data_IF_052486490727
#
_entry.id   IF_052486490727
#
_cell.length_a   1.000
_cell.length_b   1.000
_cell.length_c   1.000
_cell.angle_alpha   90.00
_cell.angle_beta   90.00
_cell.angle_gamma   90.00
#
_symmetry.space_group_name_H-M   'P 1'
#
loop_
_entity.id
_entity.type
_entity.pdbx_description
1 polymer ?
#
# COMPACT_ATOMS: atom_id res chain seq x y z
N UNK A 1 0.01 -41.53 -3.19
CA UNK A 1 -0.20 -39.90 -3.24
C UNK A 1 -0.77 -39.53 -2.09
N UNK A 2 0.20 -39.05 -1.37
CA UNK A 2 0.04 -37.97 -0.18
C UNK A 2 0.22 -36.57 -0.21
N UNK A 3 -0.66 -35.64 -0.64
CA UNK A 3 -0.58 -34.10 -0.40
C UNK A 3 -2.31 -34.02 0.09
N UNK A 4 -1.93 -33.59 1.50
CA UNK A 4 -3.04 -33.70 2.09
C UNK A 4 -3.20 -32.07 2.43
N UNK A 5 -3.34 -31.12 1.81
CA UNK A 5 -4.07 -29.68 1.93
C UNK A 5 -5.29 -30.13 0.92
N UNK A 6 -5.28 -30.45 -0.22
CA UNK A 6 -6.56 -30.42 -1.26
C UNK A 6 -6.24 -28.87 -1.92
N UNK A 7 -7.45 -29.08 -2.43
CA UNK A 7 -8.03 -27.40 -3.02
C UNK A 7 -7.25 -26.25 -2.57
N UNK A 8 -7.10 -26.35 -1.08
CA UNK A 8 -7.49 -24.96 -0.21
C UNK A 8 -5.19 -25.21 0.33
N UNK A 9 -5.12 -23.71 -0.38
CA UNK A 9 -3.52 -23.24 -0.17
C UNK A 9 -3.29 -22.04 0.98
N UNK A 10 -3.38 -22.08 2.15
CA UNK A 10 -3.12 -20.98 2.61
C UNK A 10 -1.46 -20.28 2.53
N UNK A 11 -1.59 -18.97 2.89
CA UNK A 11 0.08 -18.67 2.93
C UNK A 11 -0.10 -17.60 3.62
N UNK A 12 1.13 -16.83 4.28
CA UNK A 12 1.28 -15.86 4.66
C UNK A 12 3.43 -15.53 4.24
N UNK A 13 2.97 -14.18 4.47
CA UNK A 13 4.42 -13.62 3.62
C UNK A 13 4.92 -12.40 4.26
N UNK A 14 6.15 -12.06 4.65
CA UNK A 14 6.77 -10.72 4.91
C UNK A 14 7.75 -10.07 3.54
N UNK A 15 8.39 -8.83 3.33
CA UNK A 15 8.85 -8.26 2.32
C UNK A 15 8.98 -6.86 3.26
N UNK A 16 9.73 -5.97 1.83
CA UNK A 16 9.95 -4.40 1.78
C UNK A 16 9.47 -4.37 0.43
N UNK A 17 8.76 -2.73 0.85
CA UNK A 17 8.06 -2.51 -0.32
C UNK A 17 8.69 -1.60 -0.45
N UNK A 18 8.68 -0.78 -1.86
CA UNK A 18 8.88 0.92 -2.25
C UNK A 18 8.27 1.55 -2.82
N UNK A 19 7.51 2.57 -2.18
CA UNK A 19 6.44 3.21 -2.90
C UNK A 19 7.03 4.88 -3.22
N UNK A 20 6.69 4.78 -4.53
CA UNK A 20 6.72 6.54 -5.32
C UNK A 20 6.37 6.78 -5.29
N UNK A 21 5.81 8.31 -4.81
CA UNK A 21 4.39 8.71 -4.81
C UNK A 21 5.01 10.29 -6.49
N UNK A 22 4.06 10.40 -7.56
CA UNK A 22 4.00 11.48 -8.19
C UNK A 22 2.56 11.77 -8.34
N UNK A 23 2.56 12.96 -9.29
CA UNK A 23 1.66 14.02 -9.19
C UNK A 23 0.24 14.24 -8.53
N UNK A 24 1.67 15.09 -7.20
CA UNK A 24 0.93 15.23 -6.03
C UNK A 24 0.53 17.00 -6.55
N UNK A 25 -0.69 16.67 -5.85
CA UNK A 25 -1.54 18.25 -5.90
C UNK A 25 -1.61 18.66 -4.63
N UNK A 26 -1.52 19.86 -3.66
CA UNK A 26 -2.10 20.49 -3.05
C UNK A 26 -3.25 21.21 -3.38
N UNK A 27 -4.43 20.58 -2.18
CA UNK A 27 -5.84 20.64 -2.29
C UNK A 27 -5.97 22.64 -2.14
N UNK A 28 -4.60 23.25 -1.72
CA UNK A 28 -5.18 24.84 -1.99
C UNK A 28 -6.29 25.40 -1.07
N UNK A 29 -6.88 24.30 -0.32
CA UNK A 29 -7.63 24.86 0.88
C UNK A 29 -7.26 25.24 1.91
N UNK A 30 -7.95 26.67 2.67
CA UNK A 30 -7.63 26.82 3.51
C UNK A 30 -8.57 26.51 4.75
N UNK A 31 -8.38 25.31 6.12
CA UNK A 31 -8.95 24.83 7.03
C UNK A 31 -9.53 25.88 8.10
N UNK A 32 -10.40 26.61 8.33
CA UNK A 32 -10.19 27.54 9.25
C UNK A 32 -9.62 28.64 9.77
N UNK A 33 -8.78 28.95 10.55
CA UNK A 33 -7.69 29.96 10.83
C UNK A 33 -6.44 29.41 10.01
N UNK A 34 -6.06 28.19 9.43
CA UNK A 34 -5.11 27.42 8.80
C UNK A 34 -4.92 28.24 7.42
N UNK A 35 -3.64 28.91 7.21
CA UNK A 35 -4.00 29.37 5.62
C UNK A 35 -3.25 28.01 4.66
N UNK A 36 -3.84 28.26 3.63
CA UNK A 36 -4.18 27.48 2.69
C UNK A 36 -2.14 26.60 1.94
N UNK A 37 -2.53 25.63 2.08
CA UNK A 37 -1.12 24.33 1.86
C UNK A 37 -1.21 24.40 0.20
N UNK A 38 0.08 25.20 -0.39
CA UNK A 38 0.19 25.22 -1.41
C UNK A 38 1.70 24.50 -1.75
N UNK A 39 2.09 23.54 -2.91
CA UNK A 39 3.18 22.69 -3.00
C UNK A 39 3.34 21.93 -1.97
N UNK A 40 2.65 20.76 -1.93
CA UNK A 40 2.51 19.47 -1.46
C UNK A 40 3.89 18.34 -2.26
N UNK A 41 4.92 18.29 -1.59
CA UNK A 41 5.66 17.08 -2.07
C UNK A 41 5.76 15.83 -0.96
N UNK A 42 5.52 14.77 -1.24
CA UNK A 42 5.73 13.57 -0.67
C UNK A 42 6.94 12.98 -1.28
N UNK A 43 7.67 12.61 0.12
CA UNK A 43 9.02 11.44 -0.85
C UNK A 43 8.99 9.99 -0.95
N UNK A 44 9.55 9.52 -1.91
CA UNK A 44 9.88 8.10 -1.91
C UNK A 44 10.18 7.28 -0.50
N UNK A 45 9.02 6.11 -0.27
CA UNK A 45 9.30 5.74 0.80
C UNK A 45 9.49 4.05 1.09
N UNK A 46 10.43 3.56 1.41
CA UNK A 46 10.65 2.46 1.94
C UNK A 46 9.70 1.92 3.08
N UNK A 47 8.86 0.77 2.64
CA UNK A 47 7.80 0.07 4.24
C UNK A 47 8.39 -1.24 4.36
N UNK A 48 7.84 -1.59 5.57
CA UNK A 48 7.57 -3.16 5.36
C UNK A 48 6.41 -3.99 5.18
N UNK A 49 6.54 -4.69 4.44
CA UNK A 49 4.77 -5.26 4.16
C UNK A 49 4.49 -6.60 4.90
N UNK A 50 3.31 -6.74 4.59
CA UNK A 50 2.53 -8.61 5.53
C UNK A 50 1.96 -8.49 4.47
N UNK A 51 2.19 -9.80 4.07
CA UNK A 51 0.74 -10.29 3.70
C UNK A 51 -0.02 -11.74 3.65
N UNK A 52 -1.18 -12.14 3.81
CA UNK A 52 -1.81 -13.49 4.35
C UNK A 52 -3.06 -13.83 3.38
N UNK A 53 -3.15 -15.12 3.22
CA UNK A 53 -3.65 -14.98 1.66
C UNK A 53 -4.07 -16.61 1.97
N UNK A 54 -4.65 -16.74 0.46
CA UNK A 54 -4.73 -18.43 -0.10
C UNK A 54 -5.00 -18.36 -1.15
N UNK A 55 -4.54 -19.84 -1.79
CA UNK A 55 -4.79 -20.06 -3.17
C UNK A 55 -5.72 -21.09 -3.27
N UNK A 56 -6.92 -21.04 -3.99
CA UNK A 56 -8.35 -22.15 -4.17
C UNK A 56 -7.97 -23.02 -5.26
N UNK A 57 -7.25 -23.86 -5.90
CA UNK A 57 -7.29 -24.57 -7.11
C UNK A 57 -8.70 -25.55 -6.96
N UNK A 58 -8.74 -25.22 -8.58
CA UNK A 58 -9.98 -25.52 -9.05
C UNK A 58 -9.68 -27.09 -9.35
N UNK A 59 -8.52 -26.74 -10.58
CA UNK A 59 -7.81 -28.05 -11.40
C UNK A 59 -6.17 -28.03 -10.67
N UNK A 60 -5.80 -28.82 -11.62
CA UNK A 60 -4.35 -28.59 -11.90
C UNK A 60 -3.05 -27.12 -12.16
N UNK A 61 -4.03 -26.76 -12.53
CA UNK A 61 -2.84 -25.36 -13.14
C UNK A 61 -3.78 -24.20 -13.11
N UNK A 62 -5.07 -24.54 -12.91
CA UNK A 62 -6.14 -22.94 -12.93
C UNK A 62 -6.59 -22.97 -10.90
N UNK A 63 -6.27 -21.88 -10.28
CA UNK A 63 -6.41 -21.21 -9.16
C UNK A 63 -6.99 -20.11 -9.09
N UNK A 64 -7.43 -20.20 -8.04
CA UNK A 64 -8.05 -18.23 -7.33
C UNK A 64 -7.13 -18.03 -6.51
N UNK A 65 -6.72 -16.84 -6.19
CA UNK A 65 -6.04 -16.51 -4.97
C UNK A 65 -7.07 -15.52 -4.95
N UNK A 66 -6.66 -15.15 -3.33
CA UNK A 66 -7.10 -14.20 -2.43
C UNK A 66 -6.51 -13.75 -1.62
N UNK A 67 -6.13 -12.29 -1.37
CA UNK A 67 -5.10 -12.10 -0.07
C UNK A 67 -5.30 -10.37 -0.08
N UNK A 68 -4.75 -10.18 1.62
CA UNK A 68 -4.83 -9.47 2.43
C UNK A 68 -3.28 -8.93 2.55
N UNK A 69 -2.44 -7.71 2.47
CA UNK A 69 -1.43 -6.63 2.36
C UNK A 69 -1.94 -5.62 3.71
N UNK A 70 -1.27 -5.63 4.32
CA UNK A 70 -0.71 -4.39 5.15
C UNK A 70 0.66 -4.12 5.18
N UNK A 71 0.51 -2.75 4.70
CA UNK A 71 2.00 -1.68 4.46
C UNK A 71 2.21 -0.97 5.90
N UNK A 72 3.48 -1.18 6.36
CA UNK A 72 3.50 -0.25 7.38
C UNK A 72 4.41 1.21 6.73
N UNK A 73 3.52 2.58 6.10
CA UNK A 73 4.32 3.13 4.67
C UNK A 73 4.42 4.16 6.20
N UNK A 74 5.55 5.10 6.17
CA UNK A 74 5.37 6.44 6.99
C UNK A 74 6.66 7.32 6.14
N UNK A 75 5.73 8.11 4.63
CA UNK A 75 6.59 8.83 3.78
C UNK A 75 6.74 10.21 4.61
N UNK A 76 7.90 10.75 4.46
CA UNK A 76 7.68 12.42 4.67
C UNK A 76 7.05 13.35 3.56
N UNK A 77 6.80 14.50 4.08
CA UNK A 77 6.15 15.21 3.53
C UNK A 77 6.44 16.49 3.63
N UNK A 78 6.71 17.28 2.68
CA UNK A 78 7.15 18.95 2.74
C UNK A 78 5.91 19.60 1.49
N UNK A 79 5.63 21.08 2.86
CA UNK A 79 4.76 21.76 1.57
C UNK A 79 5.00 23.39 2.56
N UNK A 80 4.39 23.78 1.51
CA UNK A 80 4.43 25.54 1.88
C UNK A 80 2.65 26.21 2.24
N UNK A 81 2.63 26.69 3.06
CA UNK A 81 1.38 28.00 3.36
C UNK A 81 1.43 28.68 2.51
N UNK A 82 0.30 29.65 2.49
CA UNK A 82 -0.22 30.22 1.42
C UNK A 82 1.05 32.22 1.97
N UNK A 83 1.74 31.82 3.00
CA UNK A 83 2.38 32.73 3.32
C UNK A 83 4.10 32.62 3.43
N UNK A 84 4.80 31.35 2.51
CA UNK A 84 5.88 30.72 1.92
C UNK A 84 6.07 30.25 3.07
N UNK A 85 5.91 29.93 4.30
CA UNK A 85 6.04 29.32 5.82
C UNK A 85 6.18 27.54 5.23
N UNK A 86 7.51 27.03 5.39
CA UNK A 86 8.01 25.78 5.17
C UNK A 86 6.96 24.64 6.58
N UNK A 87 6.48 23.86 6.05
CA UNK A 87 5.79 22.98 6.58
C UNK A 87 6.02 21.54 6.83
N UNK A 88 6.62 20.89 7.54
CA UNK A 88 7.25 19.00 7.05
C UNK A 88 6.71 18.45 8.07
N UNK A 89 6.33 17.16 7.59
CA UNK A 89 5.44 16.53 8.63
C UNK A 89 5.73 14.89 7.95
N UNK A 90 5.77 13.78 8.84
CA UNK A 90 5.41 12.17 8.36
C UNK A 90 3.70 11.62 8.17
N UNK A 91 3.51 11.32 6.99
CA UNK A 91 2.14 10.33 6.99
C UNK A 91 2.03 9.37 7.33
N UNK A 92 1.28 9.31 7.99
CA UNK A 92 1.40 7.78 8.79
C UNK A 92 -0.13 6.85 7.53
N UNK A 93 0.38 6.46 6.69
CA UNK A 93 -0.95 6.35 5.45
C UNK A 93 -0.89 4.45 6.32
N UNK A 94 -0.15 3.58 6.47
CA UNK A 94 -0.14 1.98 6.93
C UNK A 94 -1.24 1.22 5.93
N UNK A 95 -1.33 1.70 4.65
CA UNK A 95 -2.44 1.02 4.11
C UNK A 95 -2.81 -0.75 4.19
N UNK A 96 -4.12 -0.96 4.37
CA UNK A 96 -4.50 -2.26 3.64
C UNK A 96 -4.79 -2.47 2.09
N UNK A 97 -4.54 -3.55 1.60
CA UNK A 97 -4.30 -3.72 0.68
C UNK A 97 -5.31 -4.73 0.27
N UNK A 98 -6.44 -5.22 -0.25
CA UNK A 98 -6.98 -6.45 -0.61
C UNK A 98 -7.27 -6.38 -1.80
N UNK A 99 -6.85 -8.05 -2.41
CA UNK A 99 -6.81 -8.43 -3.85
C UNK A 99 -7.45 -9.63 -4.01
N UNK A 100 -7.88 -10.31 -5.12
CA UNK A 100 -8.34 -11.83 -5.50
C UNK A 100 -7.97 -11.46 -7.41
N UNK A 101 -7.70 -12.81 -7.60
CA UNK A 101 -6.89 -13.17 -8.65
C UNK A 101 -7.30 -14.32 -9.60
N UNK A 102 -6.52 -14.74 -10.19
CA UNK A 102 -6.43 -16.08 -11.45
C UNK A 102 -5.21 -16.35 -10.89
N UNK A 103 -4.58 -17.58 -10.67
CA UNK A 103 -3.55 -18.31 -10.27
C UNK A 103 -3.72 -19.25 -11.48
N UNK A 104 -2.09 -19.51 -12.51
CA UNK A 104 -1.57 -20.51 -13.22
C UNK A 104 -0.80 -21.35 -12.84
N UNK A 105 -0.50 -22.42 -12.76
CA UNK A 105 0.65 -23.12 -12.35
C UNK A 105 0.93 -23.94 -13.75
N UNK A 106 2.73 -23.62 -14.30
CA UNK A 106 2.97 -24.59 -15.20
C UNK A 106 3.75 -25.49 -14.79
#
# INVERSE_FOLDING_TARGET
>A
HFTNFGAFQPYVGAGVNYTVFFDQKAGNTALGALPAVTGLSVHNAFGAAFQAGFDYMIDRHWGLNFDAKWLYLQPNFTATDTAGLPINGNAHINPWLIGGGITYRL
#
